data_IF_135249520348
#
_entry.id   IF_135249520348
#
_cell.length_a   1.000
_cell.length_b   1.000
_cell.length_c   1.000
_cell.angle_alpha   90.00
_cell.angle_beta   90.00
_cell.angle_gamma   90.00
#
_symmetry.space_group_name_H-M   'P 1'
#
loop_
_entity.id
_entity.type
_entity.pdbx_description
1 polymer ?
#
# COMPACT_ATOMS: atom_id res chain seq x y z
N UNK A 1 19.15 -47.38 5.28
CA UNK A 1 19.51 -46.62 4.20
C UNK A 1 18.18 -45.65 4.04
N UNK A 2 18.88 -44.23 3.78
CA UNK A 2 17.63 -43.01 3.22
C UNK A 2 16.32 -42.98 3.98
N UNK A 3 16.32 -42.51 5.18
CA UNK A 3 15.12 -41.65 5.98
C UNK A 3 15.22 -40.20 4.75
N UNK A 4 14.00 -40.24 4.06
CA UNK A 4 13.68 -38.56 3.28
C UNK A 4 12.59 -38.20 3.65
N UNK A 5 12.03 -38.54 4.99
CA UNK A 5 11.27 -36.91 5.51
C UNK A 5 11.42 -35.97 5.94
N UNK A 6 11.89 -34.88 4.50
CA UNK A 6 11.83 -33.60 4.76
C UNK A 6 10.90 -32.83 6.01
N UNK A 7 11.17 -32.21 6.72
CA UNK A 7 10.71 -31.79 7.76
C UNK A 7 9.72 -30.70 6.94
N UNK A 8 8.47 -30.69 7.95
CA UNK A 8 7.32 -29.86 7.55
C UNK A 8 7.12 -28.80 8.88
N UNK A 9 8.60 -28.39 8.85
CA UNK A 9 8.67 -27.07 9.55
C UNK A 9 9.11 -26.18 9.21
N UNK A 10 7.83 -25.46 8.38
CA UNK A 10 8.19 -23.84 8.01
C UNK A 10 6.16 -23.46 7.77
N UNK A 11 5.74 -23.97 7.81
CA UNK A 11 4.17 -23.10 7.94
C UNK A 11 3.19 -22.84 9.42
N UNK A 12 4.57 -22.55 10.34
CA UNK A 12 3.74 -21.94 11.33
C UNK A 12 4.79 -21.07 11.96
N UNK A 13 5.41 -20.30 11.20
CA UNK A 13 5.55 -18.36 11.37
C UNK A 13 5.13 -18.01 10.31
N UNK A 14 4.20 -18.23 8.96
CA UNK A 14 3.66 -17.01 8.42
C UNK A 14 2.07 -17.34 8.96
N UNK A 15 2.20 -16.38 10.23
CA UNK A 15 0.52 -15.61 9.92
C UNK A 15 0.22 -15.50 8.56
N UNK A 16 -0.05 -15.80 7.92
CA UNK A 16 -1.31 -16.16 6.81
C UNK A 16 -2.09 -14.69 6.72
N UNK A 17 -1.98 -13.94 6.31
CA UNK A 17 -2.93 -12.70 6.02
C UNK A 17 -4.58 -13.21 5.97
N UNK A 18 -5.17 -13.65 6.79
CA UNK A 18 -6.47 -14.27 6.01
C UNK A 18 -7.79 -13.43 5.94
N UNK A 19 -7.33 -12.73 4.90
CA UNK A 19 -7.97 -11.36 3.89
C UNK A 19 -8.98 -11.21 4.09
N UNK A 20 -9.87 -11.57 5.24
CA UNK A 20 -11.16 -10.99 5.28
C UNK A 20 -11.62 -9.57 4.20
N UNK A 21 -12.26 -10.14 3.25
CA UNK A 21 -12.88 -8.79 2.28
C UNK A 21 -14.68 -8.28 2.68
N UNK A 22 -14.44 -7.61 3.93
CA UNK A 22 -15.67 -7.43 5.09
C UNK A 22 -15.68 -5.83 4.73
N UNK A 23 -14.54 -5.23 4.42
CA UNK A 23 -14.99 -3.76 4.60
C UNK A 23 -15.07 -3.05 3.07
N UNK A 24 -15.87 -2.16 2.94
CA UNK A 24 -16.03 -1.79 1.89
C UNK A 24 -15.35 -0.10 1.71
N UNK A 25 -15.15 0.32 0.39
CA UNK A 25 -14.77 1.91 0.51
C UNK A 25 -15.71 2.64 1.11
N UNK A 26 -15.23 3.47 2.04
CA UNK A 26 -16.45 4.56 2.64
C UNK A 26 -16.27 5.70 1.78
N UNK A 27 -18.07 6.60 1.68
CA UNK A 27 -18.22 7.50 0.57
C UNK A 27 -18.18 7.34 -0.93
N UNK A 28 -18.16 6.13 -1.40
CA UNK A 28 -18.73 5.54 -2.55
C UNK A 28 -17.69 6.64 -3.78
N UNK A 29 -16.33 6.43 -3.09
CA UNK A 29 -15.10 6.91 -3.90
C UNK A 29 -14.28 5.72 -4.31
N UNK A 30 -13.74 6.50 -5.51
CA UNK A 30 -12.54 5.64 -6.05
C UNK A 30 -11.41 5.78 -5.92
N UNK A 31 -10.61 4.98 -6.17
CA UNK A 31 -9.00 5.49 -5.82
C UNK A 31 -8.15 4.42 -6.97
N UNK A 32 -7.19 5.36 -7.45
CA UNK A 32 -6.84 5.45 -9.03
C UNK A 32 -5.38 5.68 -8.65
N UNK A 33 -4.42 5.08 -9.03
CA UNK A 33 -3.47 4.98 -8.72
C UNK A 33 -2.43 4.49 -10.17
N UNK A 34 -1.35 4.69 -10.81
CA UNK A 34 -0.49 4.39 -11.70
C UNK A 34 0.40 3.38 -11.48
N UNK A 35 0.07 2.14 -12.16
CA UNK A 35 0.91 1.02 -11.93
C UNK A 35 1.62 0.20 -13.63
N UNK A 36 0.93 -0.78 -14.08
CA UNK A 36 1.64 -1.04 -15.93
C UNK A 36 0.66 -1.19 -16.22
N UNK A 37 0.99 -2.01 -17.75
CA UNK A 37 0.15 -2.32 -19.16
C UNK A 37 -0.38 -3.51 -18.18
N UNK A 38 0.11 -4.71 -17.37
CA UNK A 38 -0.14 -5.83 -16.75
C UNK A 38 -0.93 -5.81 -15.20
N UNK A 39 -0.35 -5.21 -14.57
CA UNK A 39 -1.02 -5.08 -13.16
C UNK A 39 -0.90 -3.37 -12.21
N UNK A 40 -1.43 -3.34 -11.12
CA UNK A 40 -1.44 -1.89 -10.84
C UNK A 40 -0.44 -2.25 -9.66
N UNK A 41 -0.06 -3.04 -9.30
CA UNK A 41 1.26 -3.70 -8.10
C UNK A 41 2.34 -4.09 -8.70
N UNK A 42 3.31 -2.98 -9.05
CA UNK A 42 4.40 -3.13 -9.78
C UNK A 42 5.26 -3.72 -8.81
N UNK A 43 5.55 -4.74 -8.47
CA UNK A 43 6.40 -5.34 -7.13
C UNK A 43 8.18 -4.82 -7.03
N UNK A 44 8.09 -4.47 -8.43
CA UNK A 44 10.02 -3.68 -8.69
C UNK A 44 9.89 -2.13 -7.77
N UNK A 45 8.80 -1.76 -8.29
CA UNK A 45 8.73 0.05 -8.35
C UNK A 45 8.17 -0.01 -6.58
N UNK A 46 7.59 -0.91 -6.38
CA UNK A 46 6.67 -0.32 -4.75
C UNK A 46 7.94 -0.71 -3.84
N UNK A 47 8.85 -2.07 -4.43
CA UNK A 47 10.35 -2.21 -3.70
C UNK A 47 10.99 -0.94 -3.46
N UNK A 48 10.97 -0.21 -4.72
CA UNK A 48 11.92 1.40 -4.37
C UNK A 48 11.43 1.94 -3.96
N UNK A 49 10.20 2.06 -3.46
CA UNK A 49 9.46 3.32 -2.63
C UNK A 49 9.06 2.78 -0.51
N UNK A 50 9.80 1.79 -0.51
CA UNK A 50 9.97 1.05 0.75
C UNK A 50 11.33 1.28 1.48
N UNK A 51 11.37 2.05 2.13
CA UNK A 51 13.01 2.63 2.90
C UNK A 51 13.13 2.51 4.37
N UNK A 52 14.20 2.18 4.86
CA UNK A 52 14.59 2.26 5.97
C UNK A 52 13.98 3.22 6.57
N UNK A 53 13.57 3.57 8.03
CA UNK A 53 13.30 4.21 9.25
C UNK A 53 14.29 5.28 8.95
N UNK A 54 13.69 6.94 8.69
CA UNK A 54 14.94 8.09 8.79
C UNK A 54 14.48 9.21 10.09
N UNK A 55 15.20 8.64 11.20
CA UNK A 55 14.30 9.69 12.53
C UNK A 55 15.09 11.09 12.06
N UNK A 56 15.77 11.26 11.40
CA UNK A 56 16.23 12.69 10.90
C UNK A 56 14.86 13.36 10.04
N UNK A 57 14.84 12.88 8.58
CA UNK A 57 13.51 13.11 7.97
C UNK A 57 12.17 13.41 9.11
N UNK A 58 11.87 12.00 9.62
CA UNK A 58 10.64 11.90 10.47
C UNK A 58 10.64 13.32 11.74
N UNK A 59 11.74 13.77 11.88
CA UNK A 59 11.59 14.96 12.80
C UNK A 59 11.22 16.05 12.37
N UNK A 60 11.94 16.04 10.49
CA UNK A 60 11.79 17.15 10.27
C UNK A 60 10.07 17.22 9.51
N UNK A 61 9.51 16.62 9.62
CA UNK A 61 8.00 16.22 8.74
C UNK A 61 7.32 16.68 9.89
N UNK A 62 8.03 15.85 11.19
CA UNK A 62 7.28 16.46 12.72
C UNK A 62 6.93 17.93 13.03
N UNK A 63 7.72 18.39 12.72
CA UNK A 63 8.61 19.82 12.85
C UNK A 63 7.66 21.03 11.45
N UNK A 64 7.20 20.37 10.71
CA UNK A 64 6.47 20.48 9.00
C UNK A 64 7.32 21.48 8.29
N UNK A 65 9.09 21.54 8.46
CA UNK A 65 9.42 21.45 7.44
C UNK A 65 9.74 20.40 6.62
N UNK A 66 9.50 19.93 6.14
CA UNK A 66 9.20 18.88 5.37
C UNK A 66 7.70 18.82 4.90
N UNK A 67 7.10 17.75 3.66
CA UNK A 67 5.63 17.28 3.45
C UNK A 67 6.04 16.05 3.23
N UNK A 68 4.97 15.49 3.40
CA UNK A 68 5.16 13.81 2.91
C UNK A 68 5.36 14.48 1.12
N UNK A 69 5.00 15.42 0.63
CA UNK A 69 5.41 15.39 -1.13
C UNK A 69 6.87 15.12 -1.30
N UNK A 70 7.61 15.98 -0.28
CA UNK A 70 9.49 15.97 -0.05
C UNK A 70 9.50 15.00 0.08
N UNK A 71 9.24 13.37 0.76
CA UNK A 71 9.62 12.38 1.21
C UNK A 71 8.97 11.22 -0.29
N UNK A 72 10.18 10.98 -0.46
CA UNK A 72 10.19 10.53 -2.62
C UNK A 72 10.16 8.29 -1.45
N UNK A 73 9.24 8.85 -0.72
CA UNK A 73 8.68 6.71 -0.50
C UNK A 73 7.43 6.90 0.41
N UNK A 74 6.41 5.49 0.20
CA UNK A 74 5.71 5.68 0.65
C UNK A 74 5.74 4.67 1.92
N UNK A 75 6.14 3.80 2.29
CA UNK A 75 6.70 3.38 3.49
C UNK A 75 8.03 3.00 4.14
N UNK A 76 8.03 3.36 5.35
CA UNK A 76 9.33 2.66 6.21
C UNK A 76 8.73 1.81 6.86
N UNK A 77 10.55 1.15 7.08
CA UNK A 77 10.86 -0.18 7.87
C UNK A 77 11.56 -0.24 9.05
N UNK A 78 11.63 -0.56 10.14
CA UNK A 78 12.31 -0.71 11.06
C UNK A 78 13.77 -1.57 11.11
N UNK A 79 14.69 -2.02 11.74
CA UNK A 79 15.53 -2.68 11.94
C UNK A 79 15.10 -4.29 12.24
N UNK A 80 14.22 -4.82 12.37
CA UNK A 80 13.56 -5.82 12.14
C UNK A 80 13.25 -6.21 10.89
N UNK A 81 12.92 -5.09 9.40
CA UNK A 81 12.43 -5.02 8.44
C UNK A 81 10.70 -4.60 8.68
N UNK A 82 10.11 -4.19 9.83
CA UNK A 82 8.99 -4.37 9.77
C UNK A 82 8.22 -3.28 9.25
N UNK A 83 7.18 -2.54 8.70
CA UNK A 83 6.75 -1.64 8.17
C UNK A 83 6.07 -1.10 9.16
N UNK A 84 6.67 0.46 9.17
CA UNK A 84 6.23 1.21 10.47
C UNK A 84 4.96 1.59 9.84
N UNK A 85 4.39 2.41 10.73
CA UNK A 85 2.83 2.94 10.56
C UNK A 85 2.95 4.68 10.49
N UNK A 86 4.09 4.85 10.48
CA UNK A 86 4.34 6.62 10.53
C UNK A 86 4.02 7.49 8.95
N UNK A 87 3.87 6.40 7.85
CA UNK A 87 3.62 7.15 6.73
C UNK A 87 2.24 6.79 6.58
N UNK A 88 1.54 7.90 5.34
CA UNK A 88 -0.01 7.18 5.19
C UNK A 88 -0.23 6.17 4.35
N UNK A 89 1.04 5.78 3.76
CA UNK A 89 1.00 4.73 3.06
C UNK A 89 1.05 5.05 1.10
N UNK A 90 0.46 4.02 0.65
CA UNK A 90 0.75 4.05 -0.66
C UNK A 90 -0.13 4.90 -1.71
N UNK A 91 0.06 5.92 -2.16
CA UNK A 91 -0.27 6.56 -2.84
C UNK A 91 -1.48 6.77 -3.76
N UNK A 92 -2.69 6.79 -3.34
CA UNK A 92 -3.70 6.75 -4.90
C UNK A 92 -4.22 8.52 -4.73
N UNK A 93 -5.40 8.52 -5.75
CA UNK A 93 -6.23 9.37 -6.30
C UNK A 93 -7.73 9.41 -6.38
N UNK A 94 -8.41 10.36 -5.39
CA UNK A 94 -9.77 9.99 -5.45
C UNK A 94 -10.56 10.61 -7.17
N UNK A 95 -9.90 11.47 -7.97
CA UNK A 95 -10.44 11.52 -8.62
C UNK A 95 -9.06 11.66 -10.27
N UNK A 96 -9.14 11.28 -11.30
CA UNK A 96 -8.12 11.69 -12.54
C UNK A 96 -7.72 13.00 -12.58
N UNK A 97 -8.57 14.00 -12.65
CA UNK A 97 -8.98 15.24 -13.15
C UNK A 97 -7.63 16.11 -12.55
N UNK A 98 -7.38 15.36 -10.89
CA UNK A 98 -6.56 16.21 -9.47
C UNK A 98 -5.25 15.41 -9.61
N UNK A 99 -5.30 14.31 -10.59
CA UNK A 99 -3.91 13.75 -10.89
C UNK A 99 -2.72 14.51 -11.16
N UNK A 100 -1.39 14.31 -11.20
CA UNK A 100 -0.18 14.84 -11.45
C UNK A 100 -0.86 14.75 -13.70
N UNK A 101 -0.15 15.62 -14.12
CA UNK A 101 -0.17 15.01 -15.66
C UNK A 101 0.67 14.24 -15.93
N UNK A 102 2.05 13.96 -15.58
CA UNK A 102 3.02 13.00 -15.78
C UNK A 102 2.03 11.34 -15.44
N UNK A 103 1.33 11.63 -14.34
CA UNK A 103 0.73 9.79 -14.36
C UNK A 103 -0.56 9.95 -14.85
N UNK A 104 -0.95 10.80 -15.72
CA UNK A 104 -2.16 10.87 -16.49
C UNK A 104 -1.92 10.69 -18.17
N UNK A 105 -0.38 10.85 -18.89
CA UNK A 105 0.13 10.34 -20.08
C UNK A 105 0.12 8.80 -20.42
N UNK A 106 -0.37 7.85 -19.76
CA UNK A 106 -0.41 6.62 -20.30
C UNK A 106 -1.70 6.40 -19.21
N UNK A 107 -2.80 6.62 -19.91
CA UNK A 107 -4.48 6.07 -18.83
C UNK A 107 -4.42 4.36 -19.13
N UNK A 108 -3.95 3.78 -19.88
CA UNK A 108 -3.62 2.47 -20.15
C UNK A 108 -2.93 1.55 -18.85
N UNK A 109 -1.95 2.55 -17.96
CA UNK A 109 -1.05 2.37 -17.36
C UNK A 109 -2.14 2.60 -15.61
N UNK A 110 -3.09 3.02 -15.80
CA UNK A 110 -4.25 3.74 -14.74
C UNK A 110 -4.75 2.37 -14.05
N UNK A 111 -5.16 2.06 -13.01
CA UNK A 111 -6.20 0.87 -12.15
C UNK A 111 -6.85 2.07 -11.11
N UNK A 112 -7.74 1.17 -11.08
CA UNK A 112 -8.84 1.68 -9.96
C UNK A 112 -9.04 0.60 -8.98
N UNK A 113 -9.41 1.33 -7.64
CA UNK A 113 -10.43 0.38 -7.07
C UNK A 113 -11.63 1.20 -6.78
N UNK A 114 -13.13 0.21 -7.09
CA UNK A 114 -14.11 0.72 -7.31
C UNK A 114 -14.59 1.17 -5.99
N UNK A 115 -15.12 2.04 -6.35
CA UNK A 115 -16.52 2.23 -4.60
C UNK A 115 -16.87 1.21 -3.56
N UNK A 116 -17.66 0.15 -4.56
CA UNK A 116 -17.84 -1.07 -4.15
C UNK A 116 -16.76 -2.14 -3.82
N UNK A 117 -15.83 -1.98 -4.37
CA UNK A 117 -14.60 -3.20 -4.16
C UNK A 117 -14.63 -3.32 -2.83
N UNK A 118 -15.02 -4.57 -2.35
CA UNK A 118 -14.19 -5.23 -1.19
C UNK A 118 -12.52 -5.22 -0.90
N UNK A 119 -12.16 -3.90 0.41
CA UNK A 119 -10.83 -4.68 0.84
C UNK A 119 -10.66 -5.51 2.02
N UNK A 120 -9.35 -5.75 2.00
CA UNK A 120 -8.94 -6.85 3.72
C UNK A 120 -9.24 -5.76 4.80
N UNK A 121 -9.74 -6.44 5.82
CA UNK A 121 -9.91 -5.75 7.40
C UNK A 121 -8.51 -5.26 7.58
N UNK A 122 -7.61 -5.97 7.05
CA UNK A 122 -5.94 -5.77 7.85
C UNK A 122 -5.60 -4.26 7.02
N UNK A 123 -5.94 -3.85 5.48
CA UNK A 123 -5.55 -2.44 5.23
C UNK A 123 -6.59 -1.45 5.48
N UNK A 124 -6.34 -0.54 5.64
CA UNK A 124 -6.83 0.79 5.77
C UNK A 124 -6.75 1.55 4.48
N UNK A 125 -7.64 2.80 4.06
CA UNK A 125 -7.73 3.18 3.40
C UNK A 125 -8.27 4.75 3.59
N UNK A 126 -7.27 5.77 3.75
CA UNK A 126 -7.14 6.66 4.22
C UNK A 126 -7.70 8.35 3.40
N UNK A 127 -8.42 8.96 3.90
CA UNK A 127 -8.42 10.03 2.62
C UNK A 127 -8.44 11.42 3.91
N UNK A 128 -7.70 12.07 3.70
CA UNK A 128 -7.60 13.29 4.38
C UNK A 128 -8.56 14.16 4.21
N UNK A 129 -9.19 15.09 5.07
CA UNK A 129 -10.29 16.19 4.61
C UNK A 129 -10.12 17.10 3.52
N UNK A 130 -8.92 17.66 3.83
CA UNK A 130 -8.44 18.96 3.47
C UNK A 130 -7.61 18.41 2.37
N UNK A 131 -7.34 16.91 1.57
CA UNK A 131 -6.89 16.59 0.82
C UNK A 131 -8.17 15.65 -0.03
N UNK A 132 -8.87 15.97 -0.39
CA UNK A 132 -10.28 14.91 -0.78
C UNK A 132 -9.68 14.49 -2.01
N UNK A 133 -8.74 15.19 -3.00
CA UNK A 133 -8.33 14.69 -4.06
C UNK A 133 -7.56 13.22 -4.21
N UNK A 134 -6.57 13.14 -3.13
CA UNK A 134 -5.46 12.25 -2.46
C UNK A 134 -6.00 11.40 -1.41
N UNK A 135 -5.65 10.24 -1.87
CA UNK A 135 -6.08 9.00 -0.83
C UNK A 135 -4.92 7.79 -0.45
N UNK A 136 -4.70 7.53 0.32
CA UNK A 136 -3.68 6.15 1.10
C UNK A 136 -4.09 4.62 1.30
N UNK A 137 -3.06 4.15 0.98
CA UNK A 137 -3.46 2.59 1.24
C UNK A 137 -2.50 2.38 1.93
N UNK A 138 -2.71 1.74 3.16
CA UNK A 138 -1.26 0.96 4.20
C UNK A 138 -2.12 -0.11 5.18
N UNK A 139 -0.97 -0.69 5.83
CA UNK A 139 -1.56 -2.11 6.25
C UNK A 139 -2.20 -1.37 7.49
N UNK A 140 -3.24 -1.64 8.35
CA UNK A 140 -3.97 -1.09 9.56
C UNK A 140 -2.84 -1.56 10.63
N UNK A 141 -3.02 -0.61 11.60
CA UNK A 141 -1.62 -0.19 12.61
C UNK A 141 -1.58 -1.53 13.39
N UNK A 142 -2.85 -2.08 14.18
CA UNK A 142 -3.43 -2.65 15.55
C UNK A 142 -3.50 -4.23 15.18
N UNK A 143 -2.35 -4.32 13.97
CA UNK A 143 -2.88 -5.55 13.50
C UNK A 143 -2.16 -7.38 14.11
N UNK A 144 -2.17 -6.95 15.74
CA UNK A 144 -1.04 -7.76 16.68
C UNK A 144 -0.35 -8.78 15.69
N UNK A 145 0.13 -8.07 14.22
CA UNK A 145 1.17 -8.88 13.56
C UNK A 145 1.97 -7.97 13.01
N UNK A 146 3.25 -8.12 12.92
CA UNK A 146 4.09 -7.34 12.03
C UNK A 146 4.09 -7.57 10.67
N UNK A 147 4.12 -6.33 9.72
CA UNK A 147 3.92 -6.95 8.18
C UNK A 147 5.18 -6.69 7.69
N UNK A 148 6.12 -7.30 7.07
CA UNK A 148 6.89 -7.31 6.42
C UNK A 148 7.32 -6.67 5.66
N UNK A 149 8.15 -6.60 4.26
CA UNK A 149 7.58 -5.22 2.63
C UNK A 149 7.37 -6.64 2.03
N UNK A 150 7.75 -7.77 1.95
CA UNK A 150 7.45 -8.83 1.06
C UNK A 150 5.64 -9.20 1.01
N UNK A 151 5.26 -8.75 3.14
CA UNK A 151 3.74 -9.38 2.91
C UNK A 151 3.02 -7.69 2.83
N UNK A 152 3.10 -6.93 2.70
CA UNK A 152 3.11 -5.30 2.22
C UNK A 152 2.87 -5.53 0.77
N UNK A 153 3.60 -6.06 -0.03
CA UNK A 153 3.41 -6.20 -1.95
C UNK A 153 2.25 -6.74 -1.80
N UNK A 154 2.31 -8.16 -1.43
CA UNK A 154 1.19 -9.27 -1.29
C UNK A 154 -0.10 -8.96 -0.99
N UNK A 155 -0.30 -8.16 0.34
CA UNK A 155 -1.45 -7.21 0.89
C UNK A 155 -2.37 -6.35 -0.47
N UNK A 156 -1.09 -5.51 -0.87
CA UNK A 156 -1.24 -4.27 -1.76
C UNK A 156 -1.95 -4.85 -3.06
N UNK A 157 -1.41 -6.40 -3.38
CA UNK A 157 -1.69 -6.90 -5.03
C UNK A 157 -2.68 -7.87 -4.70
N UNK A 158 -3.14 -8.17 -3.90
CA UNK A 158 -4.56 -9.14 -3.51
C UNK A 158 -5.64 -7.73 -3.23
N UNK A 159 -5.67 -6.70 -3.70
CA UNK A 159 -6.39 -5.53 -3.63
C UNK A 159 -7.19 -5.94 -5.04
N UNK A 160 -8.61 -5.59 -5.43
CA UNK A 160 -9.40 -5.95 -6.17
C UNK A 160 -8.95 -4.88 -7.12
N UNK A 161 -7.87 -4.78 -7.81
CA UNK A 161 -7.78 -3.79 -9.07
C UNK A 161 -8.24 -4.01 -9.82
N UNK A 162 -9.13 -2.81 -10.68
CA UNK A 162 -9.39 -2.89 -11.94
C UNK A 162 -8.49 -2.03 -12.93
N UNK A 163 -8.71 -2.11 -14.20
CA UNK A 163 -8.36 -1.27 -14.91
C UNK A 163 -8.96 -0.34 -15.15
N UNK A 164 -8.80 0.87 -15.37
CA UNK A 164 -9.28 2.26 -14.80
C UNK A 164 -10.11 2.45 -16.22
N UNK A 165 -11.63 2.85 -15.94
CA UNK A 165 -12.38 3.33 -17.59
C UNK A 165 -13.37 4.38 -16.52
N UNK A 166 -13.29 5.34 -17.56
CA UNK A 166 -14.22 6.71 -17.31
C UNK A 166 -15.51 6.76 -16.62
#
# INVERSE_FOLDING_TARGET
MADRGGPLHNLEEKKQFLFSYRKQIARGRKFIRSGNKRQAIVRSVVKGKIKPFDPRVYERLMKGEITETDIKCDFWYDENGTITPHLPGLSTFTNIRDMPPFLRERPEELWQLDRNSPFPEEVDIVVFEDQWWKGYIKPKGDLGTSVTRDNLIEMLSCLPWKKYSE
#
